data_IF_651283025000
#
_entry.id   IF_651283025000
#
_cell.length_a   1.000
_cell.length_b   1.000
_cell.length_c   1.000
_cell.angle_alpha   90.00
_cell.angle_beta   90.00
_cell.angle_gamma   90.00
#
_symmetry.space_group_name_H-M   'P 1'
#
loop_
_entity.id
_entity.type
_entity.pdbx_description
1 polymer ?
#
# COMPACT_ATOMS: atom_id res chain seq x y z
N UNK A 1 -15.27 14.65 -16.65
CA UNK A 1 -13.83 14.66 -16.09
C UNK A 1 -13.04 13.38 -17.12
N UNK A 2 -11.96 14.27 -17.65
CA UNK A 2 -10.68 13.02 -18.04
C UNK A 2 -10.20 12.56 -16.83
N UNK A 3 -10.10 10.69 -16.97
CA UNK A 3 -8.96 9.99 -16.46
C UNK A 3 -7.64 9.95 -16.68
N UNK A 4 -7.21 10.04 -15.84
CA UNK A 4 -5.90 10.28 -16.19
C UNK A 4 -4.81 9.08 -16.16
N UNK A 5 -5.33 7.86 -16.07
CA UNK A 5 -4.82 6.31 -16.15
C UNK A 5 -5.45 6.01 -17.61
N UNK A 6 -6.78 6.15 -17.85
CA UNK A 6 -6.92 6.24 -19.57
C UNK A 6 -6.78 6.98 -20.10
N UNK A 7 -6.01 8.16 -19.87
CA UNK A 7 -5.18 9.12 -21.02
C UNK A 7 -3.76 8.61 -21.17
N UNK A 8 -2.98 7.82 -19.98
CA UNK A 8 -1.71 7.17 -20.18
C UNK A 8 -1.84 5.71 -20.78
N UNK A 9 -2.73 5.10 -20.65
CA UNK A 9 -2.96 3.72 -20.91
C UNK A 9 -3.33 4.02 -22.66
N UNK A 10 -3.97 4.87 -23.11
CA UNK A 10 -4.42 4.95 -24.78
C UNK A 10 -2.78 6.16 -25.18
N UNK A 11 -2.48 6.25 -24.93
CA UNK A 11 -1.26 6.94 -25.35
C UNK A 11 -0.46 6.42 -26.15
N UNK A 12 -0.68 7.13 -27.23
CA UNK A 12 0.14 6.82 -28.83
C UNK A 12 1.95 5.96 -28.41
N UNK A 13 2.49 6.39 -27.74
CA UNK A 13 3.54 6.65 -26.70
C UNK A 13 3.63 4.83 -26.33
N UNK A 14 2.36 4.19 -26.11
CA UNK A 14 2.07 2.69 -25.38
C UNK A 14 3.15 2.75 -24.41
N UNK A 15 3.08 3.76 -23.18
CA UNK A 15 4.09 3.23 -22.10
C UNK A 15 3.30 1.70 -21.42
N UNK A 16 4.41 1.04 -20.68
CA UNK A 16 4.46 0.22 -19.77
C UNK A 16 3.56 0.89 -18.35
N UNK A 17 2.84 -0.18 -18.12
CA UNK A 17 2.11 1.30 -16.60
C UNK A 17 2.70 0.04 -15.47
N UNK A 18 3.45 0.30 -14.93
CA UNK A 18 3.90 -0.83 -13.41
C UNK A 18 2.85 -0.18 -11.81
N UNK A 19 2.44 -1.02 -11.66
CA UNK A 19 1.73 -1.33 -10.35
C UNK A 19 2.82 -1.41 -9.11
N UNK A 20 2.13 -0.96 -7.81
CA UNK A 20 3.09 -1.43 -7.09
C UNK A 20 2.88 -3.25 -6.67
N UNK A 21 3.65 -3.60 -5.46
CA UNK A 21 4.10 -4.83 -5.17
C UNK A 21 2.35 -5.68 -4.14
N UNK A 22 3.15 -6.61 -3.70
CA UNK A 22 2.01 -7.21 -2.61
C UNK A 22 2.30 -6.12 -1.18
N UNK A 23 0.95 -5.36 -0.51
CA UNK A 23 0.99 -4.81 0.64
C UNK A 23 1.50 -5.27 1.93
N UNK A 24 0.81 -6.56 1.91
CA UNK A 24 0.90 -7.95 3.21
C UNK A 24 2.57 -8.25 3.10
N UNK A 25 2.91 -8.56 2.36
CA UNK A 25 4.47 -9.18 2.75
C UNK A 25 5.21 -8.14 2.89
N UNK A 26 4.75 -6.79 2.04
CA UNK A 26 6.10 -5.87 2.59
C UNK A 26 5.67 -5.43 4.06
N UNK A 27 4.66 -5.59 4.59
CA UNK A 27 4.11 -5.21 6.25
C UNK A 27 4.66 -5.94 7.38
N UNK A 28 4.51 -7.68 6.73
CA UNK A 28 5.26 -8.61 7.45
C UNK A 28 6.94 -8.34 7.93
N UNK A 29 7.55 -7.87 6.98
CA UNK A 29 8.98 -7.09 6.82
C UNK A 29 9.41 -5.76 8.14
N UNK A 30 8.41 -5.71 8.54
CA UNK A 30 8.50 -4.41 9.07
C UNK A 30 8.21 -5.23 10.81
N UNK A 31 8.40 -5.40 11.38
CA UNK A 31 8.45 -6.17 12.53
C UNK A 31 7.36 -5.56 13.27
N UNK A 32 6.04 -5.77 13.11
CA UNK A 32 4.99 -4.97 13.71
C UNK A 32 4.46 -5.73 14.46
N UNK A 33 4.04 -4.89 15.56
CA UNK A 33 3.33 -5.94 16.60
C UNK A 33 2.41 -5.68 17.33
N UNK A 34 1.41 -6.47 17.93
CA UNK A 34 0.22 -6.66 18.41
C UNK A 34 -0.71 -5.29 18.36
N UNK A 35 0.17 -4.42 19.31
CA UNK A 35 -0.09 -3.06 19.66
C UNK A 35 -0.27 -2.43 18.29
N UNK A 36 0.66 -2.39 17.46
CA UNK A 36 0.72 -1.84 16.13
C UNK A 36 -0.79 -1.40 15.84
N UNK A 37 -1.38 -2.88 15.19
CA UNK A 37 -2.93 -3.56 14.76
C UNK A 37 -3.72 -3.34 15.78
N UNK A 38 -3.84 -2.45 17.04
CA UNK A 38 -4.54 -1.81 17.54
C UNK A 38 -5.07 -2.99 18.87
N UNK A 39 -4.62 -3.91 19.42
CA UNK A 39 -4.39 -4.98 20.03
C UNK A 39 -4.87 -6.29 19.67
N UNK A 40 -5.01 -7.26 20.32
CA UNK A 40 -5.70 -8.62 20.42
C UNK A 40 -6.73 -8.94 19.21
N UNK A 41 -7.56 -7.90 19.33
CA UNK A 41 -8.58 -8.53 18.48
C UNK A 41 -8.20 -7.90 16.92
N UNK A 42 -7.49 -7.62 16.79
CA UNK A 42 -7.23 -6.42 15.39
C UNK A 42 -5.71 -7.22 14.99
N UNK A 43 -5.25 -8.35 15.41
CA UNK A 43 -3.90 -9.04 15.35
C UNK A 43 -3.67 -9.44 13.75
N UNK A 44 -3.03 -8.73 13.37
CA UNK A 44 -2.91 -9.12 11.26
C UNK A 44 -4.17 -8.40 11.08
N UNK A 45 -4.64 -7.83 11.34
CA UNK A 45 -5.98 -6.84 10.41
C UNK A 45 -4.95 -5.92 9.79
N UNK A 46 -3.93 -5.67 8.82
CA UNK A 46 -3.48 -5.11 8.00
C UNK A 46 -4.70 -3.59 7.64
N UNK A 47 -5.70 -3.73 7.20
CA UNK A 47 -6.20 -2.58 6.98
C UNK A 47 -6.47 -2.06 8.32
N UNK A 48 -6.92 -2.42 9.31
CA UNK A 48 -6.90 -1.32 10.71
C UNK A 48 -5.50 -0.62 10.55
N UNK A 49 -4.18 -0.89 10.27
CA UNK A 49 -2.53 0.11 10.07
C UNK A 49 -3.21 1.44 9.58
N UNK A 50 -4.38 1.56 9.05
CA UNK A 50 -4.50 2.92 8.85
C UNK A 50 -4.94 4.34 10.04
N UNK A 51 -5.50 3.43 10.72
CA UNK A 51 -5.75 4.16 11.80
C UNK A 51 -4.72 3.84 13.00
N UNK A 52 -4.55 2.67 13.45
CA UNK A 52 -3.80 3.07 14.52
C UNK A 52 -2.21 2.78 13.68
N UNK A 53 -1.40 2.50 12.88
CA UNK A 53 0.06 3.15 12.48
C UNK A 53 0.60 3.48 11.28
N UNK A 54 -0.31 4.32 10.50
CA UNK A 54 -0.26 5.19 9.34
C UNK A 54 1.19 5.49 8.68
N UNK A 55 1.92 5.04 9.06
CA UNK A 55 3.32 5.02 8.48
C UNK A 55 3.70 3.96 8.45
N UNK A 56 3.35 3.02 8.52
CA UNK A 56 3.72 1.79 8.00
C UNK A 56 3.15 1.29 7.09
N UNK A 57 2.06 1.58 6.38
CA UNK A 57 1.68 1.95 5.52
C UNK A 57 2.01 2.40 4.12
N UNK A 58 2.64 3.98 4.77
CA UNK A 58 3.29 5.28 4.04
C UNK A 58 4.38 4.21 3.71
N UNK A 59 5.07 3.52 4.59
CA UNK A 59 6.74 3.42 4.13
C UNK A 59 6.12 2.31 3.47
N UNK A 60 5.40 1.32 3.08
CA UNK A 60 5.14 0.04 1.88
C UNK A 60 4.79 1.16 0.35
N UNK A 61 4.01 2.01 0.48
CA UNK A 61 3.86 2.72 -0.53
C UNK A 61 5.48 3.33 -1.13
N UNK A 62 6.12 4.04 -0.37
CA UNK A 62 7.50 4.52 -0.50
C UNK A 62 8.31 4.11 -1.40
N UNK A 63 8.35 2.67 -0.48
CA UNK A 63 9.64 1.73 -1.17
C UNK A 63 8.93 1.41 -2.35
N UNK A 64 7.51 1.99 -3.00
CA UNK A 64 7.54 1.33 -4.70
C UNK A 64 7.36 2.94 -5.49
N UNK A 65 7.92 3.75 -5.16
CA UNK A 65 8.22 4.90 -5.84
C UNK A 65 9.73 5.29 -6.17
#
# INVERSE_FOLDING_TARGET
MNSTFLARLHSPERPVLVFDGAMGTNLQVQDLTVEDFGGLEYEGCNEYLVFTKPEAVEKVHRDFL
#
